data_IF_701906832580
#
_entry.id   IF_701906832580
#
_cell.length_a   1.000
_cell.length_b   1.000
_cell.length_c   1.000
_cell.angle_alpha   90.00
_cell.angle_beta   90.00
_cell.angle_gamma   90.00
#
_symmetry.space_group_name_H-M   'P 1'
#
loop_
_entity.id
_entity.type
_entity.pdbx_description
1 polymer ?
#
# COMPACT_ATOMS: atom_id res chain seq x y z
N UNK A 1 -67.21 -37.29 9.25
CA UNK A 1 -67.23 -36.14 9.54
C UNK A 1 -66.20 -35.11 9.84
N UNK A 2 -65.96 -34.89 8.84
CA UNK A 2 -66.02 -33.32 8.14
C UNK A 2 -66.32 -32.19 9.13
N UNK A 3 -65.31 -31.38 9.28
CA UNK A 3 -65.44 -30.27 9.09
C UNK A 3 -63.63 -29.15 9.21
N UNK A 4 -64.13 -27.94 8.03
CA UNK A 4 -63.15 -27.39 7.61
C UNK A 4 -62.91 -25.87 8.47
N UNK A 5 -61.76 -25.55 8.45
CA UNK A 5 -61.18 -24.30 8.33
C UNK A 5 -61.07 -23.41 9.87
N UNK A 6 -60.08 -22.86 10.02
CA UNK A 6 -59.87 -21.45 9.94
C UNK A 6 -57.86 -21.07 9.58
N UNK A 7 -57.91 -20.52 9.15
CA UNK A 7 -56.25 -19.59 8.92
C UNK A 7 -56.08 -19.06 10.03
N UNK A 8 -54.89 -18.77 10.83
CA UNK A 8 -54.79 -17.31 11.20
C UNK A 8 -52.96 -17.38 10.80
N UNK A 9 -52.89 -16.43 10.31
CA UNK A 9 -51.62 -16.09 9.74
C UNK A 9 -50.71 -15.69 10.76
N UNK A 10 -49.74 -15.51 11.72
CA UNK A 10 -48.65 -14.73 12.22
C UNK A 10 -47.27 -14.59 11.63
N UNK A 11 -47.24 -13.57 10.73
CA UNK A 11 -45.80 -13.14 10.15
C UNK A 11 -44.52 -12.72 11.05
N UNK A 12 -43.98 -13.36 11.54
CA UNK A 12 -42.96 -13.14 12.60
C UNK A 12 -42.15 -12.66 11.42
N UNK A 13 -42.04 -11.42 11.77
CA UNK A 13 -40.94 -10.38 10.83
C UNK A 13 -39.75 -11.13 11.48
N UNK A 14 -39.00 -11.61 10.79
CA UNK A 14 -37.30 -11.31 11.12
C UNK A 14 -36.84 -10.18 11.60
N UNK A 15 -36.44 -9.78 12.94
CA UNK A 15 -36.12 -8.85 12.99
C UNK A 15 -34.61 -8.91 13.03
N UNK A 16 -34.20 -8.32 11.60
CA UNK A 16 -32.73 -8.69 11.66
C UNK A 16 -32.18 -7.74 12.62
N UNK A 17 -31.50 -8.23 13.83
CA UNK A 17 -30.99 -7.05 14.58
C UNK A 17 -29.53 -6.22 14.37
N UNK A 18 -29.85 -5.12 13.32
CA UNK A 18 -28.74 -4.35 13.12
C UNK A 18 -27.49 -4.61 14.05
N UNK A 19 -26.98 -5.45 13.80
CA UNK A 19 -25.68 -5.47 14.33
C UNK A 19 -24.90 -4.46 14.06
N UNK A 20 -24.05 -2.98 14.49
CA UNK A 20 -23.66 -2.24 13.92
C UNK A 20 -22.29 -3.38 13.46
N UNK A 21 -22.42 -3.17 12.32
CA UNK A 21 -21.23 -3.63 11.28
C UNK A 21 -19.75 -2.53 11.47
N UNK A 22 -19.31 -3.36 12.63
CA UNK A 22 -17.83 -2.82 13.05
C UNK A 22 -16.82 -3.07 12.39
N UNK A 23 -17.25 -2.00 10.80
CA UNK A 23 -16.08 -2.06 10.62
C UNK A 23 -14.87 -1.97 11.57
N UNK A 24 -14.30 -3.14 11.53
CA UNK A 24 -13.27 -3.14 12.60
C UNK A 24 -12.62 -1.71 12.08
N UNK A 25 -12.16 -0.89 12.87
CA UNK A 25 -11.67 0.14 12.47
C UNK A 25 -10.08 -0.28 11.58
N UNK A 26 -9.48 0.10 10.41
CA UNK A 26 -8.32 -0.38 9.77
C UNK A 26 -7.21 0.18 11.21
N UNK A 27 -6.49 -0.74 11.36
CA UNK A 27 -5.50 -0.79 12.04
C UNK A 27 -4.45 0.34 11.11
N UNK A 28 -4.66 1.63 11.64
CA UNK A 28 -4.21 2.88 11.15
C UNK A 28 -2.82 2.61 11.46
N UNK A 29 -1.37 2.53 10.98
CA UNK A 29 0.00 2.77 11.20
C UNK A 29 0.01 4.12 12.38
N UNK A 30 0.29 3.55 13.63
CA UNK A 30 1.13 4.63 14.32
C UNK A 30 2.30 4.73 14.55
N UNK A 31 2.69 5.60 14.91
CA UNK A 31 4.37 6.25 15.29
C UNK A 31 4.18 6.95 16.66
N UNK A 32 5.28 6.81 17.39
CA UNK A 32 5.63 8.92 18.89
C UNK A 32 6.76 8.27 17.80
N UNK A 33 7.03 9.82 18.44
CA UNK A 33 8.80 10.59 18.16
C UNK A 33 8.97 10.72 16.46
N UNK A 34 9.72 10.76 16.39
CA UNK A 34 10.44 11.35 14.81
C UNK A 34 9.99 10.04 14.19
N UNK A 35 9.36 9.69 12.93
CA UNK A 35 9.39 8.95 11.98
C UNK A 35 10.24 8.06 11.46
N UNK A 36 11.50 8.57 11.66
CA UNK A 36 12.64 9.10 10.56
C UNK A 36 14.12 8.31 11.43
N UNK A 37 13.91 8.14 13.01
CA UNK A 37 14.70 8.18 14.07
C UNK A 37 16.21 6.62 13.31
N UNK A 38 15.19 5.74 13.43
CA UNK A 38 15.04 4.50 13.34
C UNK A 38 14.96 3.73 12.50
N UNK A 39 14.45 3.78 11.25
CA UNK A 39 14.40 3.14 9.97
C UNK A 39 15.53 3.56 8.90
N UNK A 40 15.22 2.44 7.77
CA UNK A 40 16.15 2.77 6.70
C UNK A 40 15.28 3.23 5.93
N UNK A 41 15.41 3.99 5.22
CA UNK A 41 14.28 5.11 3.92
C UNK A 41 14.58 3.94 2.74
N UNK A 42 13.85 3.72 2.11
CA UNK A 42 13.39 2.80 0.83
C UNK A 42 14.10 3.00 -0.39
N UNK A 43 14.96 3.34 -0.92
CA UNK A 43 15.34 4.22 -2.72
C UNK A 43 13.91 4.20 -3.27
N UNK A 44 13.48 5.28 -3.80
CA UNK A 44 12.48 4.90 -4.91
C UNK A 44 12.60 4.05 -6.12
N UNK A 45 11.85 3.36 -6.31
CA UNK A 45 12.03 2.25 -8.01
C UNK A 45 11.88 2.44 -9.14
N UNK A 46 10.83 3.59 -8.47
CA UNK A 46 10.84 4.66 -10.19
C UNK A 46 11.79 5.50 -10.42
N UNK A 47 12.68 6.42 -9.56
CA UNK A 47 13.67 7.51 -9.91
C UNK A 47 14.99 6.71 -10.06
N UNK A 48 15.35 5.33 -9.13
CA UNK A 48 16.15 4.50 -9.71
C UNK A 48 16.34 3.78 -11.19
N UNK A 49 15.17 3.16 -11.33
CA UNK A 49 15.07 2.75 -12.54
C UNK A 49 15.63 4.06 -13.92
N UNK A 50 14.86 5.38 -13.48
CA UNK A 50 14.99 6.35 -14.84
C UNK A 50 16.16 6.70 -14.76
N UNK A 51 17.25 6.40 -13.56
CA UNK A 51 18.85 6.67 -13.55
C UNK A 51 19.11 5.70 -14.37
N UNK A 52 18.61 4.22 -13.86
CA UNK A 52 19.47 3.15 -14.59
C UNK A 52 19.33 3.08 -16.30
N UNK A 53 18.28 3.20 -16.77
CA UNK A 53 17.53 3.34 -17.40
C UNK A 53 17.64 4.49 -19.46
N UNK A 54 17.63 5.79 -18.29
CA UNK A 54 17.41 6.83 -19.18
C UNK A 54 18.89 7.49 -18.87
N UNK A 55 19.44 7.99 -17.53
CA UNK A 55 20.64 8.76 -17.74
C UNK A 55 21.33 7.90 -18.07
N UNK A 56 21.97 7.26 -17.02
CA UNK A 56 23.31 6.75 -16.94
C UNK A 56 23.96 6.13 -18.88
N UNK A 57 22.78 5.80 -19.38
CA UNK A 57 23.29 5.21 -20.65
C UNK A 57 22.99 6.57 -21.70
N UNK A 58 22.96 8.05 -21.30
CA UNK A 58 23.93 8.82 -21.58
C UNK A 58 25.10 9.36 -21.51
N UNK A 59 25.71 8.96 -20.04
CA UNK A 59 26.69 9.46 -19.66
C UNK A 59 27.63 9.10 -20.51
N UNK A 60 28.79 9.51 -20.93
CA UNK A 60 30.45 9.76 -21.08
C UNK A 60 30.86 9.44 -21.00
N UNK A 61 30.79 10.27 -19.72
CA UNK A 61 32.27 9.89 -18.29
C UNK A 61 32.31 8.98 -17.15
N UNK A 62 33.23 8.90 -17.28
CA UNK A 62 33.16 7.20 -16.47
C UNK A 62 33.32 7.57 -14.59
N UNK A 63 33.64 8.71 -14.60
CA UNK A 63 33.60 9.03 -13.05
C UNK A 63 31.67 9.93 -12.88
N UNK A 64 31.43 10.10 -13.55
CA UNK A 64 30.00 10.97 -13.81
C UNK A 64 28.79 9.38 -13.73
N UNK A 65 29.30 8.52 -14.76
CA UNK A 65 28.53 7.42 -14.52
C UNK A 65 28.79 6.44 -12.79
N UNK A 66 29.94 6.73 -12.35
CA UNK A 66 29.98 6.21 -11.28
C UNK A 66 28.80 7.23 -10.01
N UNK A 67 28.99 8.66 -10.21
CA UNK A 67 27.93 9.25 -9.17
C UNK A 67 26.88 9.04 -9.71
N UNK A 68 26.27 8.36 -10.72
CA UNK A 68 24.89 8.58 -11.09
C UNK A 68 24.42 6.98 -10.24
N UNK A 69 25.24 5.83 -10.01
CA UNK A 69 25.24 4.92 -9.69
C UNK A 69 25.12 5.39 -8.22
N UNK A 70 26.03 6.09 -7.83
CA UNK A 70 25.61 6.30 -6.26
C UNK A 70 24.13 6.61 -5.98
N UNK A 71 23.55 7.66 -6.71
CA UNK A 71 22.36 8.40 -6.69
C UNK A 71 21.48 7.33 -6.62
N UNK A 72 21.64 5.87 -7.40
CA UNK A 72 20.50 5.08 -6.82
C UNK A 72 20.16 4.58 -5.34
N UNK A 73 21.07 4.78 -4.84
CA UNK A 73 21.06 4.35 -3.40
C UNK A 73 20.36 5.39 -2.11
N UNK A 74 20.00 6.67 -2.92
CA UNK A 74 19.56 7.88 -2.04
C UNK A 74 18.47 7.92 -2.52
N UNK A 75 17.78 8.04 -0.99
CA UNK A 75 16.03 7.59 -0.98
C UNK A 75 15.70 8.97 -1.48
N UNK A 76 14.65 9.09 -2.14
CA UNK A 76 13.82 10.05 -2.63
C UNK A 76 12.57 10.44 -2.09
N UNK A 77 11.36 11.27 -2.33
CA UNK A 77 9.93 11.08 -2.15
C UNK A 77 9.54 10.45 -3.18
N UNK A 78 8.38 9.43 -3.70
CA UNK A 78 8.26 8.92 -4.57
C UNK A 78 6.78 9.90 -4.50
N UNK A 79 6.39 10.45 -6.05
CA UNK A 79 5.46 11.63 -6.28
C UNK A 79 3.97 10.39 -6.82
N UNK A 80 2.73 10.61 -6.11
CA UNK A 80 1.73 10.13 -6.42
C UNK A 80 0.91 11.39 -7.51
N UNK A 81 1.66 12.06 -8.22
CA UNK A 81 0.55 13.15 -8.95
C UNK A 81 -0.28 12.75 -9.66
N UNK A 82 -0.65 11.15 -10.24
CA UNK A 82 -1.86 11.13 -10.78
C UNK A 82 -2.46 9.58 -10.49
N UNK A 83 -3.76 9.62 -10.74
CA UNK A 83 -4.39 8.28 -9.80
C UNK A 83 -3.67 7.11 -10.31
N UNK A 84 -2.98 6.91 -11.99
CA UNK A 84 -2.04 5.61 -12.12
C UNK A 84 -1.62 5.16 -11.38
N UNK A 85 -0.50 6.33 -10.50
CA UNK A 85 0.51 5.99 -9.68
C UNK A 85 0.25 5.50 -8.43
N UNK A 86 -1.21 5.14 -8.12
CA UNK A 86 -1.80 3.85 -6.91
C UNK A 86 -1.23 2.77 -7.54
N UNK A 87 -0.77 2.34 -8.29
CA UNK A 87 -0.58 0.65 -8.56
C UNK A 87 1.41 0.84 -8.29
N UNK A 88 1.87 1.88 -8.77
CA UNK A 88 3.42 2.08 -8.27
C UNK A 88 3.39 2.34 -6.66
N UNK A 89 2.12 3.27 -5.63
CA UNK A 89 2.32 3.19 -4.24
C UNK A 89 2.65 1.35 -3.78
N UNK A 90 1.65 0.89 -4.44
CA UNK A 90 1.23 -0.82 -4.39
C UNK A 90 2.23 -1.35 -4.24
N UNK A 91 2.55 -1.46 -5.20
CA UNK A 91 4.32 -2.34 -5.76
C UNK A 91 5.07 -1.79 -4.48
N UNK A 92 5.68 -0.34 -4.68
CA UNK A 92 6.81 -0.22 -3.50
C UNK A 92 6.06 -0.41 -1.94
N UNK A 93 5.66 -0.14 -1.81
CA UNK A 93 4.84 -1.00 -0.21
C UNK A 93 5.01 -2.31 -0.23
N UNK A 94 4.70 -3.50 -1.50
CA UNK A 94 4.99 -4.50 -1.02
C UNK A 94 6.41 -4.76 -1.29
N UNK A 95 7.22 -4.20 -2.17
CA UNK A 95 8.52 -4.65 -1.65
C UNK A 95 9.45 -4.04 -0.48
N UNK A 96 8.88 -3.11 0.15
CA UNK A 96 9.46 -2.69 1.34
C UNK A 96 9.07 -3.40 2.35
N UNK A 97 7.78 -4.28 2.41
CA UNK A 97 7.62 -5.36 3.33
C UNK A 97 8.13 -6.60 3.05
N UNK A 98 8.42 -6.81 1.92
CA UNK A 98 9.49 -8.26 1.54
C UNK A 98 11.00 -7.64 2.22
N UNK A 99 11.33 -6.23 2.06
CA UNK A 99 12.69 -6.24 2.39
C UNK A 99 12.63 -6.43 3.75
N UNK A 100 11.46 -5.70 4.35
CA UNK A 100 11.55 -6.17 6.09
C UNK A 100 11.39 -7.45 6.57
N UNK A 101 10.83 -8.00 6.18
CA UNK A 101 10.40 -10.01 6.24
C UNK A 101 11.87 -10.25 6.02
N UNK A 102 12.49 -9.73 5.15
CA UNK A 102 14.03 -10.57 4.80
C UNK A 102 15.27 -9.55 6.10
N UNK A 103 15.13 -8.88 6.75
CA UNK A 103 15.75 -8.63 7.67
C UNK A 103 16.46 -6.89 7.26
N UNK A 104 15.69 -6.15 6.51
CA UNK A 104 16.49 -5.07 5.91
C UNK A 104 16.03 -3.83 7.81
#
# INVERSE_FOLDING_TARGET
MSTKSFLVAAALTTVALAVPHRNKCRDVATYEGNPLADVQLYPDPYYVNEIETLAIPQIQDEGLVAAAKAVTKISTFQWLDKISKIDLLNSTLHEIRAANDAGA
#
